data_IF_142809425527
#
_entry.id   IF_142809425527
#
_cell.length_a   1.000
_cell.length_b   1.000
_cell.length_c   1.000
_cell.angle_alpha   90.00
_cell.angle_beta   90.00
_cell.angle_gamma   90.00
#
_symmetry.space_group_name_H-M   'P 1'
#
loop_
_entity.id
_entity.type
_entity.pdbx_description
1 polymer ?
#
# COMPACT_ATOMS: atom_id res chain seq x y z
N UNK A 1 -4.26 -0.45 7.05
CA UNK A 1 -4.14 -1.19 6.46
C UNK A 1 -5.14 -2.49 5.96
N UNK A 2 -5.73 -3.05 6.59
CA UNK A 2 -6.43 -4.02 6.98
C UNK A 2 -7.79 -3.28 5.60
N UNK A 3 -8.41 -2.03 5.84
CA UNK A 3 -9.67 -1.49 4.82
C UNK A 3 -8.88 -1.33 3.68
N UNK A 4 -7.25 -1.06 3.28
CA UNK A 4 -6.70 -0.93 1.98
C UNK A 4 -7.01 -3.18 1.14
N UNK A 5 -6.80 -3.88 2.18
CA UNK A 5 -6.74 -5.31 1.86
C UNK A 5 -8.42 -5.66 1.12
N UNK A 6 -8.78 -5.39 1.60
CA UNK A 6 -10.58 -5.27 1.45
C UNK A 6 -11.05 -4.39 0.52
N UNK A 7 -10.15 -3.52 0.00
CA UNK A 7 -10.69 -2.42 -1.14
C UNK A 7 -12.12 -1.54 -0.37
N UNK A 8 -11.60 -1.33 0.63
CA UNK A 8 -13.08 -0.47 1.62
C UNK A 8 -12.66 1.18 1.62
N UNK A 9 -12.56 1.52 0.31
CA UNK A 9 -12.28 3.04 -0.13
C UNK A 9 -12.56 3.91 1.04
N UNK A 10 -14.13 4.06 1.54
CA UNK A 10 -14.24 5.38 2.06
C UNK A 10 -13.29 5.05 3.55
N UNK A 11 -13.31 3.63 3.88
CA UNK A 11 -12.23 3.77 5.62
C UNK A 11 -11.60 4.09 4.69
N UNK A 12 -10.64 3.39 4.14
CA UNK A 12 -9.16 4.41 3.35
C UNK A 12 -9.05 5.43 3.47
N UNK A 13 -10.09 6.43 3.30
CA UNK A 13 -9.80 7.86 2.82
C UNK A 13 -9.85 8.54 4.52
N UNK A 14 -10.66 7.86 5.66
CA UNK A 14 -10.36 8.46 7.16
C UNK A 14 -9.21 7.98 7.75
N UNK A 15 -8.63 6.87 7.54
CA UNK A 15 -7.29 6.36 8.43
C UNK A 15 -6.31 6.50 7.18
N UNK A 16 -6.37 7.10 6.30
CA UNK A 16 -4.82 7.70 5.87
C UNK A 16 -4.24 8.79 6.47
N UNK A 17 -4.85 9.59 6.81
CA UNK A 17 -3.94 11.37 8.06
C UNK A 17 -3.44 10.66 9.31
N UNK A 18 -4.30 8.76 9.72
CA UNK A 18 -3.34 8.46 10.93
C UNK A 18 -2.65 7.50 10.76
N UNK A 19 -2.83 6.59 9.72
CA UNK A 19 -1.82 5.18 9.45
C UNK A 19 -1.09 5.50 8.41
N UNK A 20 -0.96 6.49 7.57
CA UNK A 20 0.19 6.45 6.27
C UNK A 20 1.31 6.70 6.97
N UNK A 21 2.22 5.74 6.15
CA UNK A 21 3.60 5.28 6.35
C UNK A 21 4.08 4.08 7.07
N UNK A 22 2.85 3.32 8.01
CA UNK A 22 3.36 2.05 8.16
C UNK A 22 3.24 0.95 7.43
N UNK A 23 4.31 0.10 7.35
CA UNK A 23 4.08 -1.41 7.29
C UNK A 23 3.76 -2.46 8.06
N UNK A 24 3.19 -3.32 7.63
CA UNK A 24 3.35 -4.27 8.58
C UNK A 24 4.17 -5.68 8.68
N UNK A 25 4.07 -6.46 9.23
CA UNK A 25 5.41 -7.51 9.76
C UNK A 25 6.01 -8.47 8.23
N UNK A 26 5.05 -7.66 7.20
CA UNK A 26 6.15 -8.31 5.92
C UNK A 26 6.89 -7.30 5.21
N UNK A 27 6.58 -5.88 5.46
CA UNK A 27 6.88 -4.70 5.17
C UNK A 27 6.76 -4.58 4.16
N UNK A 28 4.98 -4.56 3.97
CA UNK A 28 4.31 -4.48 2.83
C UNK A 28 3.39 -3.02 3.56
N UNK A 29 3.25 -1.78 3.09
CA UNK A 29 2.27 -0.80 3.46
C UNK A 29 1.13 -0.82 2.92
N UNK A 30 -0.22 -0.15 3.04
CA UNK A 30 -1.47 -0.30 2.63
C UNK A 30 -1.31 -0.43 1.44
N UNK A 31 -0.48 0.74 0.73
CA UNK A 31 -0.62 0.77 -0.87
C UNK A 31 -0.55 -0.56 -1.86
N UNK A 32 0.63 -0.90 -0.74
CA UNK A 32 1.23 -2.64 -1.62
C UNK A 32 -0.05 -3.57 -1.23
N UNK A 33 -1.15 -3.63 -0.53
CA UNK A 33 -1.92 -4.58 -0.30
C UNK A 33 -2.98 -4.47 -1.14
N UNK A 34 -3.53 -2.72 -1.26
CA UNK A 34 -4.31 -2.32 -2.70
C UNK A 34 -4.06 -3.13 -3.99
N UNK A 35 -3.01 -2.86 -3.99
CA UNK A 35 -2.41 -3.24 -5.50
C UNK A 35 -2.54 -5.09 -6.00
N UNK A 36 -1.59 -5.52 -4.88
CA UNK A 36 -2.27 -6.88 -4.66
C UNK A 36 -3.31 -7.37 -5.00
N UNK A 37 -4.57 -6.83 -4.32
CA UNK A 37 -6.08 -6.93 -4.34
C UNK A 37 -6.29 -6.53 -5.30
N UNK A 38 -5.75 -5.45 -6.50
CA UNK A 38 -6.17 -5.10 -7.20
C UNK A 38 -7.23 -3.86 -6.86
N UNK A 39 -7.37 -3.49 -6.03
CA UNK A 39 -8.14 -2.23 -5.69
C UNK A 39 -7.82 -0.88 -5.94
N UNK A 40 -7.86 -0.82 -7.18
CA UNK A 40 -7.50 0.59 -8.18
C UNK A 40 -7.69 2.00 -7.77
N UNK A 41 -8.63 2.00 -6.79
CA UNK A 41 -9.33 3.35 -6.04
C UNK A 41 -8.24 3.34 -4.97
N UNK A 42 -8.28 2.07 -3.94
CA UNK A 42 -7.37 2.27 -2.41
C UNK A 42 -5.91 2.64 -2.81
N UNK A 43 -5.46 1.82 -4.12
CA UNK A 43 -4.27 2.38 -4.50
C UNK A 43 -4.13 3.91 -5.39
N UNK A 44 -4.88 4.34 -5.48
CA UNK A 44 -4.64 6.08 -6.00
C UNK A 44 -4.97 7.04 -4.47
N UNK A 45 -5.53 6.51 -3.78
CA UNK A 45 -5.92 7.17 -2.58
C UNK A 45 -4.40 7.23 -1.59
N UNK A 46 -3.90 6.06 -1.19
CA UNK A 46 -2.37 5.50 -0.66
C UNK A 46 -1.17 5.92 -1.70
N UNK A 47 -1.39 6.72 -2.56
CA UNK A 47 0.33 6.55 -3.37
C UNK A 47 0.90 7.12 -3.01
N UNK A 48 0.87 8.22 -1.75
CA UNK A 48 1.95 8.91 -0.90
C UNK A 48 3.07 7.70 -0.05
N UNK A 49 2.42 6.31 -0.66
CA UNK A 49 2.85 5.37 0.42
C UNK A 49 4.01 4.77 -0.08
N UNK A 50 4.34 5.05 -1.72
CA UNK A 50 5.00 4.08 -2.75
C UNK A 50 6.19 4.71 -2.40
N UNK A 51 6.83 5.80 -1.66
CA UNK A 51 8.18 5.66 -1.06
C UNK A 51 8.76 5.46 0.12
N UNK A 52 7.75 4.50 0.79
CA UNK A 52 7.58 4.07 1.97
C UNK A 52 8.53 3.17 2.18
N UNK A 53 9.46 2.55 2.90
CA UNK A 53 10.51 1.73 2.89
C UNK A 53 10.36 0.67 3.67
N UNK A 54 10.26 -1.06 3.29
CA UNK A 54 10.24 -2.10 4.43
C UNK A 54 11.79 -2.42 5.04
N UNK A 55 11.58 -2.92 5.72
CA UNK A 55 12.57 -3.02 6.90
C UNK A 55 14.32 -3.83 6.45
N UNK A 56 13.90 -4.18 4.88
CA UNK A 56 14.95 -4.24 4.12
C UNK A 56 15.70 -3.24 3.28
N UNK A 57 15.00 -1.81 3.14
CA UNK A 57 14.96 -0.15 2.08
C UNK A 57 13.96 -0.80 0.77
N UNK A 58 13.77 -1.93 0.60
CA UNK A 58 13.10 -1.61 -0.73
C UNK A 58 11.72 -1.04 -0.39
N UNK A 59 11.76 0.05 -1.54
CA UNK A 59 10.26 1.19 -1.91
C UNK A 59 9.14 0.48 -1.94
N UNK A 60 7.91 0.20 -1.49
CA UNK A 60 6.72 0.03 -1.81
C UNK A 60 6.28 0.11 -3.20
N UNK A 61 6.73 0.82 -3.98
CA UNK A 61 6.93 1.32 -5.30
C UNK A 61 7.66 -0.11 -6.08
N UNK A 62 9.01 -0.27 -5.78
CA UNK A 62 9.61 -1.49 -6.12
C UNK A 62 9.02 -3.05 -5.90
N UNK A 63 8.24 -2.69 -4.89
CA UNK A 63 7.88 -4.18 -4.32
C UNK A 63 6.30 -4.30 -5.16
N UNK A 64 5.55 -3.70 -5.19
CA UNK A 64 4.81 -3.23 -6.39
C UNK A 64 4.93 -3.48 -7.66
N UNK A 65 5.67 -2.95 -8.16
CA UNK A 65 6.25 -3.80 -9.91
C UNK A 65 6.84 -4.75 -9.91
N UNK A 66 7.30 -5.64 -9.03
CA UNK A 66 8.06 -6.65 -9.03
C UNK A 66 6.54 -8.16 -8.93
N UNK A 67 5.18 -7.37 -8.34
CA UNK A 67 4.19 -8.21 -7.78
C UNK A 67 3.71 -8.29 -9.26
N UNK A 68 3.12 -6.70 -9.74
CA UNK A 68 2.67 -6.66 -11.27
C UNK A 68 3.42 -7.16 -12.65
N UNK A 69 4.96 -7.92 -12.21
CA UNK A 69 5.66 -8.37 -13.43
C UNK A 69 6.29 -7.07 -13.95
N UNK A 70 6.36 -5.76 -13.60
CA UNK A 70 6.90 -5.23 -14.53
C UNK A 70 8.22 -4.97 -13.60
N UNK A 71 9.47 -5.28 -14.52
CA UNK A 71 10.73 -5.26 -13.95
C UNK A 71 11.49 -3.67 -14.52
#
# INVERSE_FOLDING_TARGET
MIAATRGSEDIVQILVPHEAGRVNANGHAAVYLAVAGGHERCSRLLYSEASVTDSNGATQLQLMRRLVGLS
#
